data_IF_413268357952
#
_entry.id   IF_413268357952
#
_cell.length_a   1.000
_cell.length_b   1.000
_cell.length_c   1.000
_cell.angle_alpha   90.00
_cell.angle_beta   90.00
_cell.angle_gamma   90.00
#
_symmetry.space_group_name_H-M   'P 1'
#
loop_
_entity.id
_entity.type
_entity.pdbx_description
1 polymer ?
#
# COMPACT_ATOMS: atom_id res chain seq x y z
N UNK A 1 8.50 -27.60 25.65
CA UNK A 1 8.65 -26.64 25.68
C UNK A 1 9.62 -26.20 24.32
N UNK A 2 8.73 -25.97 23.17
CA UNK A 2 9.13 -25.36 21.97
C UNK A 2 8.67 -24.65 21.47
N UNK A 3 8.31 -23.71 21.56
CA UNK A 3 7.33 -22.07 20.77
C UNK A 3 7.71 -21.82 19.50
N UNK A 4 7.23 -22.89 18.65
CA UNK A 4 6.90 -22.64 16.86
C UNK A 4 6.89 -20.88 17.02
N UNK A 5 7.97 -20.03 16.80
CA UNK A 5 7.18 -18.86 16.53
C UNK A 5 7.16 -18.89 15.00
N UNK A 6 5.66 -19.35 14.81
CA UNK A 6 5.44 -18.35 13.63
C UNK A 6 5.14 -17.26 13.53
N UNK A 7 6.01 -16.73 13.05
CA UNK A 7 5.55 -15.03 12.02
C UNK A 7 5.10 -15.39 11.54
N UNK A 8 3.85 -14.60 11.31
CA UNK A 8 3.15 -15.07 9.66
C UNK A 8 4.36 -14.22 8.28
N UNK A 9 4.58 -15.32 8.01
CA UNK A 9 4.71 -15.24 6.59
C UNK A 9 3.73 -14.13 5.51
N UNK A 10 3.81 -12.92 5.38
CA UNK A 10 3.96 -12.31 4.80
C UNK A 10 4.12 -12.43 3.51
N UNK A 11 3.53 -13.18 2.48
CA UNK A 11 4.41 -13.41 1.49
C UNK A 11 4.67 -12.55 0.77
N UNK A 12 5.23 -12.23 0.63
CA UNK A 12 5.78 -11.21 -0.30
C UNK A 12 6.12 -10.82 -1.31
N UNK A 13 5.38 -10.28 -2.06
CA UNK A 13 4.69 -10.40 -3.63
C UNK A 13 5.62 -10.20 -4.24
N UNK A 14 5.95 -11.32 -4.97
CA UNK A 14 7.69 -11.12 -5.74
C UNK A 14 7.21 -10.33 -7.15
N UNK A 15 6.49 -9.56 -6.70
CA UNK A 15 5.90 -8.30 -8.13
C UNK A 15 6.98 -7.26 -8.37
N UNK A 16 7.09 -6.75 -8.82
CA UNK A 16 8.34 -5.53 -9.74
C UNK A 16 8.12 -4.06 -8.60
N UNK A 17 6.76 -4.71 -8.33
CA UNK A 17 6.52 -2.88 -7.59
C UNK A 17 7.29 -2.04 -6.50
N UNK A 18 7.94 -1.62 -6.41
CA UNK A 18 8.23 -1.10 -4.48
C UNK A 18 7.45 -1.16 -3.86
N UNK A 19 7.53 -1.66 -2.55
CA UNK A 19 6.79 -1.88 -1.29
C UNK A 19 6.75 -0.46 -0.39
N UNK A 20 5.85 -0.32 -0.06
CA UNK A 20 5.33 0.66 1.64
C UNK A 20 3.98 0.31 2.30
N UNK A 21 3.75 1.44 3.13
CA UNK A 21 2.44 0.92 3.75
C UNK A 21 2.03 2.47 3.51
N UNK A 22 0.22 2.55 3.34
CA UNK A 22 0.02 3.86 3.41
C UNK A 22 -0.37 4.78 5.05
N UNK A 23 0.34 5.50 5.18
CA UNK A 23 0.22 6.51 6.60
C UNK A 23 -1.21 7.32 6.53
N UNK A 24 -1.26 7.79 5.42
CA UNK A 24 -2.39 9.07 5.99
C UNK A 24 -3.67 8.73 4.62
N UNK A 25 -4.07 9.13 4.82
CA UNK A 25 -6.00 8.91 3.74
C UNK A 25 -6.11 11.02 3.70
N UNK A 26 -6.63 11.35 2.48
CA UNK A 26 -7.26 12.57 3.56
C UNK A 26 -7.97 12.93 1.63
N UNK A 27 -9.42 12.30 2.26
CA UNK A 27 -10.08 12.25 1.09
C UNK A 27 -11.06 14.01 0.89
N UNK A 28 -10.80 14.71 1.42
CA UNK A 28 -10.85 16.21 1.48
C UNK A 28 -10.18 16.88 -0.09
N UNK A 29 -8.85 16.19 0.49
CA UNK A 29 -7.98 17.05 -0.21
C UNK A 29 -7.55 16.19 -1.61
N UNK A 30 -8.11 14.88 -2.10
CA UNK A 30 -7.73 13.82 -2.69
C UNK A 30 -6.50 13.61 -3.13
N UNK A 31 -6.02 13.09 -1.77
CA UNK A 31 -4.72 12.81 -1.86
C UNK A 31 -4.26 11.99 -0.91
N UNK A 32 -3.15 11.19 -1.01
CA UNK A 32 -2.72 10.31 0.18
C UNK A 32 -1.24 10.09 0.64
N UNK A 33 -0.95 9.16 1.71
CA UNK A 33 0.72 9.55 1.62
C UNK A 33 1.12 7.66 1.81
N UNK A 34 2.29 7.10 1.25
CA UNK A 34 3.03 6.04 1.67
C UNK A 34 4.45 6.34 2.09
N UNK A 35 4.32 5.65 3.40
CA UNK A 35 5.85 5.89 3.74
C UNK A 35 6.28 4.36 3.13
N UNK A 36 7.73 4.35 2.36
CA UNK A 36 8.16 3.65 1.68
C UNK A 36 9.67 2.96 3.00
N UNK A 37 9.91 1.93 2.44
CA UNK A 37 11.40 0.87 3.43
C UNK A 37 12.15 2.01 3.77
N UNK A 38 12.42 2.88 3.01
CA UNK A 38 13.39 3.70 3.66
C UNK A 38 13.15 4.85 4.61
N UNK A 39 11.91 4.62 4.95
CA UNK A 39 11.60 5.73 5.93
C UNK A 39 10.94 7.16 5.39
N UNK A 40 11.25 7.22 3.62
CA UNK A 40 10.54 8.62 3.09
C UNK A 40 8.94 8.46 3.16
N UNK A 41 8.63 9.83 3.01
CA UNK A 41 6.76 9.86 2.25
C UNK A 41 6.85 10.44 1.31
N UNK A 42 6.17 9.46 0.28
CA UNK A 42 5.70 9.75 -0.64
C UNK A 42 4.10 10.07 -1.04
N UNK A 43 3.83 10.71 -1.79
CA UNK A 43 2.39 11.38 -1.93
C UNK A 43 1.62 10.85 -3.57
N UNK A 44 0.08 10.42 -3.73
CA UNK A 44 -0.81 10.12 -4.53
C UNK A 44 -1.64 10.94 -4.32
N UNK A 45 -2.18 11.38 -5.48
CA UNK A 45 -3.59 11.99 -6.18
C UNK A 45 -4.15 11.12 -6.32
N UNK A 46 -6.12 10.93 -5.76
CA UNK A 46 -6.75 10.23 -6.09
C UNK A 46 -7.32 10.30 -7.63
N UNK A 47 -7.68 11.28 -7.66
CA UNK A 47 -7.81 11.21 -9.30
C UNK A 47 -6.54 10.67 -10.37
N UNK A 48 -5.58 11.08 -9.90
CA UNK A 48 -4.20 10.29 -10.60
C UNK A 48 -3.60 9.16 -10.51
N UNK A 49 -4.03 8.57 -9.61
CA UNK A 49 -3.26 7.05 -9.11
C UNK A 49 -4.32 6.03 -9.80
N UNK A 50 -4.07 4.89 -10.78
CA UNK A 50 -4.23 3.94 -11.24
C UNK A 50 -4.11 2.40 -9.91
N UNK A 51 -5.08 2.17 -9.54
CA UNK A 51 -5.56 0.92 -8.40
C UNK A 51 -5.56 -0.33 -9.06
N UNK A 52 -4.54 -1.55 -8.74
CA UNK A 52 -4.64 -2.46 -8.98
C UNK A 52 -4.71 -3.17 -7.95
N UNK A 53 -5.63 -4.70 -7.78
CA UNK A 53 -5.52 -5.82 -6.93
C UNK A 53 -7.17 -5.15 -6.36
N UNK A 54 -6.78 -5.44 -4.96
CA UNK A 54 -8.31 -5.53 -4.41
C UNK A 54 -9.87 -4.36 -4.67
N UNK A 55 -8.46 -3.14 -4.13
CA UNK A 55 -8.65 -1.73 -4.26
C UNK A 55 -9.45 -1.24 -5.69
N UNK A 56 -10.66 -1.02 -6.18
CA UNK A 56 -11.52 -0.22 -7.03
C UNK A 56 -10.92 1.23 -6.81
N UNK A 57 -11.36 1.64 -6.07
CA UNK A 57 -11.43 3.24 -5.39
C UNK A 57 -10.57 3.53 -4.72
N UNK A 58 -10.37 5.09 -4.26
CA UNK A 58 -9.40 5.40 -3.48
C UNK A 58 -10.00 5.47 -1.71
N UNK A 59 -11.28 5.20 -2.30
CA UNK A 59 -12.06 5.05 -0.49
C UNK A 59 -11.93 3.09 -0.38
N UNK A 60 -11.29 2.79 -0.75
CA UNK A 60 -11.22 1.06 -0.74
C UNK A 60 -10.22 0.75 0.38
N UNK A 61 -9.42 2.28 0.30
CA UNK A 61 -7.90 2.13 0.72
C UNK A 61 -7.76 2.52 2.17
N UNK A 62 -6.76 1.73 3.03
CA UNK A 62 -6.82 1.74 4.03
C UNK A 62 -5.66 2.01 5.36
N UNK A 63 -5.41 2.77 5.74
CA UNK A 63 -4.49 3.54 6.54
C UNK A 63 -3.78 2.63 7.39
N UNK A 64 -2.48 2.12 7.80
CA UNK A 64 -1.97 0.82 7.86
C UNK A 64 -1.37 -0.05 6.89
N UNK A 65 -1.97 0.05 5.30
CA UNK A 65 -2.38 -0.80 4.50
C UNK A 65 -0.89 -1.26 3.67
N UNK A 66 -0.32 -2.37 3.67
CA UNK A 66 1.43 -2.36 3.02
C UNK A 66 0.33 -2.77 1.55
N UNK A 67 1.32 -1.90 0.55
CA UNK A 67 1.09 -1.54 -1.37
C UNK A 67 2.07 -1.57 -1.89
N UNK A 68 1.68 -2.20 -2.74
CA UNK A 68 2.82 -1.91 -4.09
C UNK A 68 2.72 -0.83 -4.66
N UNK A 69 4.09 -0.15 -5.53
CA UNK A 69 3.16 1.42 -5.58
C UNK A 69 4.35 1.92 -6.71
N UNK A 70 4.42 2.20 -7.87
CA UNK A 70 5.36 2.88 -8.76
C UNK A 70 4.92 4.63 -9.06
N UNK A 71 6.43 5.16 -9.30
CA UNK A 71 6.48 6.13 -8.98
C UNK A 71 6.31 6.80 -10.59
N UNK A 72 6.20 7.94 -11.10
CA UNK A 72 5.82 8.43 -12.25
C UNK A 72 5.86 10.29 -11.92
N UNK A 73 7.08 10.96 -13.36
CA UNK A 73 6.62 12.33 -13.43
C UNK A 73 5.17 13.27 -13.58
N UNK A 74 5.07 13.76 -12.48
CA UNK A 74 3.97 14.93 -12.90
C UNK A 74 4.34 15.92 -13.19
N UNK A 75 3.38 16.76 -13.22
CA UNK A 75 3.43 18.62 -13.32
C UNK A 75 4.24 19.05 -11.66
N UNK A 76 3.42 18.18 -11.38
CA UNK A 76 3.84 18.90 -9.67
C UNK A 76 5.47 18.27 -8.93
N UNK A 77 5.92 17.09 -9.50
CA UNK A 77 6.72 16.38 -9.52
C UNK A 77 6.92 14.69 -9.47
N UNK A 78 7.49 14.33 -8.71
CA UNK A 78 8.02 12.90 -8.77
C UNK A 78 6.83 12.27 -7.58
N UNK A 79 5.46 11.41 -8.05
CA UNK A 79 4.35 10.79 -7.46
C UNK A 79 4.40 9.61 -7.70
N UNK A 80 3.63 9.02 -6.31
CA UNK A 80 3.18 7.55 -6.69
C UNK A 80 2.05 7.78 -8.12
N UNK A 81 2.15 7.11 -8.49
CA UNK A 81 1.03 7.01 -9.98
C UNK A 81 0.07 5.95 -9.65
N UNK A 82 0.91 4.56 -9.27
CA UNK A 82 0.04 3.41 -9.60
C UNK A 82 0.15 2.70 -7.74
N UNK A 83 -1.01 2.09 -7.26
CA UNK A 83 -1.08 1.08 -6.61
C UNK A 83 -1.66 0.56 -6.56
N UNK A 84 -1.06 -0.94 -6.05
CA UNK A 84 -1.71 -2.17 -5.94
C UNK A 84 -1.92 -2.87 -4.37
N UNK A 85 -3.13 -3.16 -4.13
CA UNK A 85 -3.46 -3.76 -2.66
C UNK A 85 -3.05 -5.29 -3.16
N UNK A 86 -2.63 -5.81 -1.72
CA UNK A 86 -2.41 -7.25 -1.82
C UNK A 86 -3.83 -7.95 -0.81
N UNK A 87 -4.42 -9.06 -1.24
CA UNK A 87 -5.28 -9.90 -0.52
C UNK A 87 -4.81 -9.78 1.03
N UNK A 88 -5.97 -9.20 1.87
CA UNK A 88 -5.26 -9.68 3.32
C UNK A 88 -4.73 -10.78 4.00
N UNK A 89 -4.15 -10.67 4.61
CA UNK A 89 -3.97 -12.77 5.16
C UNK A 89 -5.37 -13.03 5.60
N UNK A 90 -6.08 -13.83 4.97
CA UNK A 90 -6.98 -14.36 5.90
C UNK A 90 -6.80 -14.87 7.26
N UNK A 91 -7.12 -14.28 8.10
CA UNK A 91 -6.94 -14.33 9.38
C UNK A 91 -7.92 -15.85 9.66
N UNK A 92 -6.84 -17.05 9.80
CA UNK A 92 -7.58 -17.81 10.38
C UNK A 92 -8.32 -17.99 11.63
N UNK A 93 -9.42 -17.64 12.00
CA UNK A 93 -10.10 -18.01 13.03
C UNK A 93 -9.17 -18.75 14.20
N UNK A 94 -8.75 -19.05 15.04
CA UNK A 94 -8.42 -19.38 16.21
C UNK A 94 -9.36 -19.76 17.30
N UNK A 95 -9.75 -21.27 16.14
CA UNK A 95 -10.53 -22.13 17.19
C UNK A 95 -9.55 -22.54 18.67
#
# INVERSE_FOLDING_TARGET
MSETDEKPQMVEPSDQYHHGVITKLFPSNNTGIVRTESGRELTFSYELVILFGEAKTPADLREGETVGYDLGWTSSGLRITKIKTYPKPIESPRG
#
